data_IF_525784010192
#
_entry.id   IF_525784010192
#
_cell.length_a   1.000
_cell.length_b   1.000
_cell.length_c   1.000
_cell.angle_alpha   90.00
_cell.angle_beta   90.00
_cell.angle_gamma   90.00
#
_symmetry.space_group_name_H-M   'P 1'
#
loop_
_entity.id
_entity.type
_entity.pdbx_description
1 polymer ?
#
# COMPACT_ATOMS: atom_id res chain seq x y z
N UNK A 1 -25.09 -8.92 8.49
CA UNK A 1 -24.10 -7.77 8.08
C UNK A 1 -24.68 -6.23 8.22
N UNK A 2 -23.42 -5.34 8.01
CA UNK A 2 -24.39 -3.55 8.40
C UNK A 2 -24.39 -3.36 6.52
N UNK A 3 -25.28 -2.67 6.12
CA UNK A 3 -25.88 -2.33 4.63
C UNK A 3 -24.94 -0.73 4.79
N UNK A 4 -24.71 -0.59 5.78
CA UNK A 4 -23.94 0.95 5.40
C UNK A 4 -23.23 1.54 6.71
N UNK A 5 -22.18 2.41 6.24
CA UNK A 5 -21.32 2.74 7.33
C UNK A 5 -21.53 4.04 7.84
N UNK A 6 -21.39 4.59 8.88
CA UNK A 6 -21.56 6.28 8.92
C UNK A 6 -20.41 6.47 9.33
N UNK A 7 -20.16 7.60 8.79
CA UNK A 7 -18.59 8.49 9.13
C UNK A 7 -19.04 9.64 9.95
N UNK A 8 -17.75 10.09 11.19
CA UNK A 8 -18.70 11.03 11.55
C UNK A 8 -16.66 11.71 11.81
N UNK A 9 -16.46 12.89 11.29
CA UNK A 9 -15.21 13.23 11.46
C UNK A 9 -15.00 14.22 13.08
N UNK A 10 -15.02 13.35 13.99
CA UNK A 10 -15.01 14.13 15.37
C UNK A 10 -13.50 12.89 16.19
N UNK A 11 -12.57 13.72 16.67
CA UNK A 11 -11.22 12.64 16.91
C UNK A 11 -11.78 12.49 18.44
N UNK A 12 -12.34 11.41 17.92
CA UNK A 12 -12.70 11.03 20.07
C UNK A 12 -11.43 9.57 20.02
N UNK A 13 -10.90 9.05 19.33
CA UNK A 13 -10.08 8.41 19.52
C UNK A 13 -8.26 9.23 18.99
N UNK A 14 -7.28 8.69 20.18
CA UNK A 14 -6.10 9.12 20.13
C UNK A 14 -5.15 8.18 19.91
N UNK A 15 -4.48 7.90 19.02
CA UNK A 15 -3.37 6.69 18.43
C UNK A 15 -2.50 7.81 19.15
N UNK A 16 -1.43 6.86 19.79
CA UNK A 16 -0.35 7.47 20.94
C UNK A 16 1.14 6.50 19.54
N UNK A 17 1.55 8.10 19.02
CA UNK A 17 2.90 7.27 18.37
C UNK A 17 4.09 7.31 19.64
N UNK A 18 5.02 6.02 19.57
CA UNK A 18 6.36 6.45 20.82
C UNK A 18 7.07 5.62 19.62
N UNK A 19 8.74 6.33 20.35
CA UNK A 19 9.85 5.70 19.60
C UNK A 19 9.66 4.22 18.98
N UNK A 20 9.39 3.27 20.00
CA UNK A 20 9.06 1.87 19.77
C UNK A 20 7.94 1.65 19.28
N UNK A 21 7.19 2.17 19.01
CA UNK A 21 5.91 1.57 17.68
C UNK A 21 6.11 1.17 16.40
N UNK A 22 5.71 0.48 16.18
CA UNK A 22 5.73 -0.49 15.03
C UNK A 22 5.70 0.05 13.51
N UNK A 23 4.93 1.03 13.52
CA UNK A 23 5.51 2.19 12.34
C UNK A 23 6.25 3.06 12.37
N UNK A 24 7.61 2.47 13.33
CA UNK A 24 8.36 3.67 13.56
C UNK A 24 9.26 2.80 13.62
N UNK A 25 9.46 1.59 14.00
CA UNK A 25 10.58 0.68 14.46
C UNK A 25 10.63 0.31 13.62
N UNK A 26 9.46 -0.37 12.64
CA UNK A 26 9.71 -1.53 11.59
C UNK A 26 9.84 -1.05 10.20
N UNK A 27 10.64 -1.69 9.21
CA UNK A 27 10.26 -1.33 7.98
C UNK A 27 8.99 -1.02 7.05
N UNK A 28 9.05 0.15 6.42
CA UNK A 28 7.76 -0.02 5.48
C UNK A 28 7.15 -0.71 5.19
N UNK A 29 7.74 -2.03 4.19
CA UNK A 29 7.60 -2.75 3.42
C UNK A 29 6.43 -3.56 4.55
N UNK A 30 6.74 -4.22 5.54
CA UNK A 30 5.74 -4.89 6.68
C UNK A 30 4.89 -4.00 7.07
N UNK A 31 5.09 -3.00 6.98
CA UNK A 31 4.08 -2.31 7.22
C UNK A 31 2.62 -2.01 6.22
N UNK A 32 3.22 -2.01 5.18
CA UNK A 32 2.47 -1.76 3.96
C UNK A 32 2.46 -3.00 2.64
N UNK A 33 2.30 -4.25 3.07
CA UNK A 33 2.32 -5.17 2.69
C UNK A 33 1.81 -5.12 1.11
N UNK A 34 2.42 -5.79 0.56
CA UNK A 34 2.29 -5.91 -1.40
C UNK A 34 0.80 -6.69 -1.99
N UNK A 35 1.29 -7.84 -0.85
CA UNK A 35 -0.31 -8.63 -0.75
C UNK A 35 -1.42 -8.38 -1.09
N UNK A 36 -1.04 -7.81 0.64
CA UNK A 36 -2.69 -7.22 1.46
C UNK A 36 -3.28 -5.92 0.27
N UNK A 37 -2.74 -5.28 -0.49
CA UNK A 37 -3.90 -4.28 -1.81
C UNK A 37 -3.94 -5.19 -3.19
N UNK A 38 -3.07 -6.26 -3.40
CA UNK A 38 -3.26 -6.90 -4.31
C UNK A 38 -4.52 -8.20 -4.04
N UNK A 39 -4.77 -8.11 -3.22
CA UNK A 39 -6.34 -8.92 -2.60
C UNK A 39 -7.35 -8.35 -2.46
N UNK A 40 -7.02 -7.03 -2.06
CA UNK A 40 -8.29 -5.96 -2.39
C UNK A 40 -8.53 -5.65 -3.49
N UNK A 41 -7.57 -5.29 -4.74
CA UNK A 41 -7.81 -5.08 -6.05
C UNK A 41 -8.17 -6.30 -6.73
N UNK A 42 -8.41 -7.64 -6.34
CA UNK A 42 -9.58 -8.59 -6.94
C UNK A 42 -10.25 -9.30 -6.02
N UNK A 43 -10.78 -8.91 -4.64
CA UNK A 43 -11.95 -8.93 -4.06
C UNK A 43 -13.02 -7.67 -4.73
N UNK A 44 -12.29 -6.77 -4.84
CA UNK A 44 -12.95 -5.28 -5.26
C UNK A 44 -13.58 -5.25 -6.60
N UNK A 45 -14.70 -5.78 -7.18
CA UNK A 45 -16.06 -5.46 -7.99
C UNK A 45 -16.23 -3.94 -8.96
N UNK A 46 -16.05 -3.13 -8.14
CA UNK A 46 -16.29 -1.83 -8.05
C UNK A 46 -15.38 -0.82 -7.78
N UNK A 47 -15.15 0.52 -8.36
CA UNK A 47 -14.30 1.47 -9.01
C UNK A 47 -12.79 1.53 -8.20
N UNK A 48 -12.32 0.49 -8.49
CA UNK A 48 -10.63 0.01 -8.43
C UNK A 48 -9.54 1.05 -8.45
N UNK A 49 -10.22 2.59 -8.68
CA UNK A 49 -9.16 3.58 -8.76
C UNK A 49 -8.01 4.43 -7.95
N UNK A 50 -8.83 4.55 -6.74
CA UNK A 50 -8.06 4.53 -5.39
C UNK A 50 -7.20 3.55 -5.00
N UNK A 51 -7.85 2.53 -5.07
CA UNK A 51 -6.83 1.13 -4.51
C UNK A 51 -5.75 0.69 -5.54
N UNK A 52 -5.71 1.41 -7.02
CA UNK A 52 -4.49 1.43 -8.09
C UNK A 52 -3.90 2.45 -7.48
N UNK A 53 -4.15 3.81 -6.86
CA UNK A 53 -3.58 4.80 -7.00
C UNK A 53 -2.69 4.57 -5.79
N UNK A 54 -3.33 3.73 -4.58
CA UNK A 54 -2.12 3.38 -3.30
C UNK A 54 -1.74 1.76 -3.64
N UNK A 55 -1.82 1.53 -3.90
CA UNK A 55 -0.98 0.14 -5.02
C UNK A 55 0.50 0.92 -6.27
N UNK A 56 0.07 1.94 -6.58
CA UNK A 56 1.53 2.91 -6.94
C UNK A 56 2.41 3.46 -6.34
N UNK A 57 1.62 4.07 -5.34
CA UNK A 57 2.54 4.50 -4.34
C UNK A 57 3.18 3.08 -2.92
N UNK A 58 2.47 2.28 -2.95
CA UNK A 58 3.09 0.85 -2.05
C UNK A 58 3.99 0.34 -2.94
N UNK A 59 4.08 0.10 -4.28
CA UNK A 59 5.01 -0.44 -5.15
C UNK A 59 6.23 0.52 -5.28
N UNK A 60 5.98 2.03 -5.16
CA UNK A 60 7.46 2.99 -5.46
C UNK A 60 8.30 2.60 -4.02
N UNK A 61 7.50 3.10 -2.91
CA UNK A 61 7.79 2.84 -1.36
C UNK A 61 8.71 0.79 -0.51
N UNK A 62 8.12 0.06 -1.44
CA UNK A 62 9.04 -1.15 -1.66
C UNK A 62 10.26 -1.00 -2.70
N UNK A 63 9.84 -0.34 -3.74
CA UNK A 63 11.48 -0.25 -4.81
C UNK A 63 12.34 0.54 -4.54
N UNK A 64 12.15 1.50 -3.11
CA UNK A 64 12.95 2.37 -2.58
C UNK A 64 13.38 1.70 -1.28
N UNK A 65 12.92 0.66 -0.58
CA UNK A 65 13.27 -0.04 0.35
C UNK A 65 14.30 -1.08 -0.50
N UNK A 66 13.99 -1.86 -1.54
CA UNK A 66 14.80 -2.93 -1.83
C UNK A 66 16.17 -2.41 -2.49
N UNK A 67 15.73 -1.20 -3.53
CA UNK A 67 16.91 -0.57 -3.86
C UNK A 67 17.96 -0.17 -2.63
N UNK A 68 17.81 0.49 -1.58
CA UNK A 68 18.46 0.76 -0.61
C UNK A 68 19.27 -1.13 0.00
N UNK A 69 18.08 -1.81 0.23
CA UNK A 69 18.95 -3.42 0.77
C UNK A 69 19.50 -3.83 -0.06
N UNK A 70 19.63 -3.43 -1.53
CA UNK A 70 20.87 -4.65 -2.50
C UNK A 70 19.43 -5.52 -3.34
N UNK A 71 18.13 -5.75 -2.53
CA UNK A 71 16.96 -6.29 -3.31
C UNK A 71 16.52 -6.53 -4.95
N UNK A 72 17.89 -6.95 -5.78
CA UNK A 72 17.83 -6.28 -6.86
C UNK A 72 16.74 -6.93 -7.81
N UNK A 73 16.51 -8.11 -7.42
CA UNK A 73 15.05 -8.65 -8.49
C UNK A 73 13.89 -8.78 -7.69
N UNK A 74 13.66 -8.10 -6.61
CA UNK A 74 12.12 -7.58 -6.15
C UNK A 74 12.18 -6.29 -7.09
N UNK A 75 12.98 -5.68 -6.56
CA UNK A 75 12.92 -3.81 -7.31
C UNK A 75 12.75 -3.70 -8.74
N UNK A 76 13.55 -5.22 -9.24
CA UNK A 76 13.10 -5.14 -11.02
C UNK A 76 11.21 -5.83 -10.84
N UNK A 77 11.02 -6.54 -10.12
CA UNK A 77 9.39 -6.77 -10.11
C UNK A 77 8.69 -5.50 -9.54
N UNK A 78 9.11 -4.77 -8.85
CA UNK A 78 8.01 -3.54 -8.98
C UNK A 78 8.22 -2.36 -9.65
N UNK A 79 9.03 -2.53 -10.48
CA UNK A 79 9.49 -1.88 -11.80
C UNK A 79 8.59 -2.34 -12.90
N UNK A 80 8.63 -3.55 -12.87
CA UNK A 80 7.55 -4.30 -14.22
C UNK A 80 6.24 -4.13 -13.86
N UNK A 81 5.96 -4.40 -12.79
CA UNK A 81 4.35 -3.96 -12.03
C UNK A 81 3.87 -2.58 -12.19
N UNK A 82 4.70 -1.36 -12.45
CA UNK A 82 5.06 -0.35 -12.57
C UNK A 82 4.29 0.18 -13.60
N UNK A 83 5.01 -0.24 -14.27
CA UNK A 83 5.38 -0.43 -16.07
C UNK A 83 4.19 -0.96 -16.62
N UNK A 84 3.09 -1.87 -16.29
CA UNK A 84 2.20 -3.05 -16.51
C UNK A 84 0.92 -1.65 -16.26
N UNK A 85 1.37 -1.30 -14.83
CA UNK A 85 -0.31 -0.14 -14.54
C UNK A 85 -0.02 0.64 -15.30
N UNK A 86 1.11 1.75 -15.90
CA UNK A 86 1.00 3.00 -16.67
C UNK A 86 0.78 2.59 -17.83
N UNK A 87 1.13 1.17 -18.79
CA UNK A 87 0.95 0.73 -20.01
C UNK A 87 -0.81 0.88 -20.18
N UNK A 88 -1.17 0.02 -19.25
CA UNK A 88 -2.85 -0.32 -19.36
C UNK A 88 -3.67 0.91 -18.69
N UNK A 89 -3.16 2.15 -17.72
CA UNK A 89 -3.91 3.28 -17.82
C UNK A 89 -3.78 4.54 -19.00
N UNK A 90 -2.99 4.08 -20.31
CA UNK A 90 -2.53 4.74 -21.31
C UNK A 90 -4.46 4.34 -22.11
#
# INVERSE_FOLDING_TARGET
>A
MADRVVFTNVALYYHRKHETSVTKTVDSTYVFPLKSIEEHVSILSLNISEELRVYRWRLNLHGESYLASGHMQEYQTCLQKIAILEKRNK
#
